data_IF_251011503597
#
_entry.id   IF_251011503597
#
_cell.length_a   1.000
_cell.length_b   1.000
_cell.length_c   1.000
_cell.angle_alpha   90.00
_cell.angle_beta   90.00
_cell.angle_gamma   90.00
#
_symmetry.space_group_name_H-M   'P 1'
#
loop_
_entity.id
_entity.type
_entity.pdbx_description
1 polymer ?
#
# COMPACT_ATOMS: atom_id res chain seq x y z
N UNK A 1 5.04 -7.22 -2.70
CA UNK A 1 4.59 -6.86 -1.33
C UNK A 1 4.95 -7.71 -0.52
N UNK A 2 4.42 -8.55 -0.16
CA UNK A 2 4.70 -9.86 1.00
C UNK A 2 5.71 -10.86 0.59
N UNK A 3 5.73 -11.14 -0.70
CA UNK A 3 6.98 -12.05 -1.40
C UNK A 3 8.35 -11.16 -1.61
N UNK A 4 8.17 -9.92 -1.59
CA UNK A 4 9.50 -8.88 -1.16
C UNK A 4 9.89 -8.70 0.31
N UNK A 5 9.25 -9.37 1.13
CA UNK A 5 9.24 -9.71 2.35
C UNK A 5 10.02 -11.03 3.04
N UNK A 6 10.38 -11.64 2.32
CA UNK A 6 10.78 -13.71 2.14
C UNK A 6 9.92 -14.28 2.55
N UNK A 7 8.33 -13.22 2.47
CA UNK A 7 7.28 -14.47 2.65
C UNK A 7 6.77 -15.11 1.71
N UNK A 8 7.04 -16.22 1.71
CA UNK A 8 6.80 -17.45 0.96
C UNK A 8 4.88 -17.92 0.88
N UNK A 9 4.38 -17.49 -0.34
CA UNK A 9 3.22 -17.17 -0.86
C UNK A 9 2.67 -18.00 -2.05
N UNK A 10 1.86 -18.94 -1.77
CA UNK A 10 1.16 -19.55 -2.97
C UNK A 10 -0.01 -18.67 -4.01
N UNK A 11 0.39 -18.25 -5.40
CA UNK A 11 -0.49 -17.38 -5.51
C UNK A 11 -1.96 -17.94 -5.67
N UNK A 12 -2.21 -19.21 -5.93
CA UNK A 12 -3.64 -19.81 -6.03
C UNK A 12 -4.05 -19.86 -4.95
N UNK A 13 -3.88 -19.63 -3.28
CA UNK A 13 -4.50 -19.46 -2.28
C UNK A 13 -5.12 -17.96 -1.81
N UNK A 14 -4.35 -16.99 -2.23
CA UNK A 14 -4.99 -15.91 -2.07
C UNK A 14 -5.99 -15.21 -3.01
N UNK A 15 -6.01 -15.85 -4.50
CA UNK A 15 -7.13 -15.55 -5.36
C UNK A 15 -8.89 -16.51 -5.33
N UNK A 16 -8.73 -17.30 -4.22
CA UNK A 16 -10.02 -18.13 -4.21
C UNK A 16 -11.21 -17.33 -3.39
N UNK A 17 -10.37 -15.75 -2.07
CA UNK A 17 -11.11 -15.33 -1.30
C UNK A 17 -11.48 -13.81 -1.91
N UNK A 18 -11.35 -13.93 -3.30
CA UNK A 18 -11.38 -12.13 -3.84
C UNK A 18 -12.59 -11.87 -5.05
N UNK A 19 -13.46 -12.54 -4.50
CA UNK A 19 -14.78 -12.47 -5.86
C UNK A 19 -16.21 -11.73 -5.15
N UNK A 20 -16.30 -10.62 -3.73
CA UNK A 20 -17.27 -10.84 -3.34
C UNK A 20 -17.81 -9.10 -3.76
N UNK A 21 -18.60 -8.24 -4.30
CA UNK A 21 -18.96 -6.95 -4.01
C UNK A 21 -19.56 -6.44 -3.59
N UNK A 22 -18.92 -5.08 -2.94
CA UNK A 22 -19.74 -4.77 -1.16
C UNK A 22 -19.40 -4.63 -0.14
N UNK A 23 -17.54 -5.74 -0.04
CA UNK A 23 -16.61 -5.62 0.61
C UNK A 23 -15.53 -4.55 0.74
N UNK A 24 -15.25 -3.37 0.48
CA UNK A 24 -14.42 -2.78 0.66
C UNK A 24 -13.53 -2.67 1.58
N UNK A 25 -14.24 -1.70 2.15
CA UNK A 25 -13.80 -1.86 3.78
C UNK A 25 -13.54 -3.07 4.44
N UNK A 26 -13.94 -4.09 4.38
CA UNK A 26 -13.92 -5.00 4.46
C UNK A 26 -12.30 -5.20 4.74
N UNK A 27 -11.97 -5.10 3.25
CA UNK A 27 -11.06 -5.77 2.29
C UNK A 27 -9.83 -4.78 2.68
N UNK A 28 -9.82 -4.05 3.44
CA UNK A 28 -8.56 -2.64 3.72
C UNK A 28 -8.36 -3.38 5.22
N UNK A 29 -9.46 -3.08 6.14
CA UNK A 29 -9.62 -3.75 7.39
C UNK A 29 -9.12 -5.48 7.09
N UNK A 30 -9.44 -6.23 6.34
CA UNK A 30 -8.33 -7.75 6.29
C UNK A 30 -7.13 -7.47 5.99
N UNK A 31 -6.96 -6.96 4.61
CA UNK A 31 -5.06 -6.40 4.26
C UNK A 31 -4.59 -6.04 5.56
N UNK A 32 -4.92 -4.98 6.08
CA UNK A 32 -4.57 -4.40 7.63
C UNK A 32 -4.57 -5.55 8.57
N UNK A 33 -5.26 -6.24 9.17
CA UNK A 33 -4.98 -7.28 9.86
C UNK A 33 -3.91 -8.62 9.43
N UNK A 34 -4.22 -8.96 8.30
CA UNK A 34 -3.25 -9.55 7.37
C UNK A 34 -1.74 -9.24 7.56
N UNK A 35 -1.36 -8.07 7.72
CA UNK A 35 -0.03 -7.41 7.33
C UNK A 35 0.53 -7.33 8.53
N UNK A 36 -0.63 -7.04 9.58
CA UNK A 36 -0.13 -6.70 10.97
C UNK A 36 0.19 -8.21 12.06
N UNK A 37 -0.59 -9.40 11.26
CA UNK A 37 0.01 -10.78 11.77
C UNK A 37 1.25 -11.43 10.82
N UNK A 38 1.85 -10.66 10.06
CA UNK A 38 2.94 -10.86 10.03
C UNK A 38 3.92 -10.11 10.30
N UNK A 39 3.53 -9.44 11.15
CA UNK A 39 4.48 -8.36 11.91
C UNK A 39 5.05 -7.01 11.18
N UNK A 40 4.16 -6.89 10.32
CA UNK A 40 4.91 -5.55 9.25
C UNK A 40 3.51 -4.34 9.34
N UNK A 41 4.28 -3.12 8.61
CA UNK A 41 2.39 -2.19 9.09
C UNK A 41 2.52 -1.81 7.73
N UNK A 42 1.14 -1.12 8.06
CA UNK A 42 0.02 -0.79 7.01
C UNK A 42 0.18 0.91 7.53
N UNK A 43 1.14 1.36 6.94
CA UNK A 43 1.05 2.78 6.37
C UNK A 43 0.27 4.08 5.12
N UNK A 44 -0.70 4.52 5.76
CA UNK A 44 -1.55 5.00 4.90
C UNK A 44 -0.92 6.73 4.47
N UNK A 45 -1.44 6.69 3.09
CA UNK A 45 -0.61 8.06 2.37
C UNK A 45 -1.44 8.75 2.30
N UNK A 46 -1.37 10.00 2.16
CA UNK A 46 -2.10 11.39 1.58
C UNK A 46 -2.84 11.22 0.69
N UNK A 47 -3.98 11.51 0.49
CA UNK A 47 -4.50 11.39 -0.77
C UNK A 47 -3.75 12.40 -2.31
N UNK A 48 -2.53 12.26 -2.15
CA UNK A 48 -1.98 12.77 -3.11
C UNK A 48 -1.31 12.21 -4.14
N UNK A 49 -1.25 12.44 -5.49
CA UNK A 49 -0.13 11.89 -6.48
C UNK A 49 0.81 11.94 -6.10
N UNK A 50 1.61 13.32 -5.44
CA UNK A 50 2.76 13.66 -4.83
C UNK A 50 3.60 12.88 -3.85
N UNK A 51 2.65 12.15 -3.11
CA UNK A 51 2.65 11.61 -2.28
C UNK A 51 3.10 10.36 -2.64
N UNK A 52 2.37 9.53 -3.39
CA UNK A 52 2.65 8.21 -4.07
C UNK A 52 3.75 8.16 -4.94
N UNK A 53 4.30 9.35 -5.68
CA UNK A 53 5.11 9.21 -6.56
C UNK A 53 6.46 9.42 -5.48
N UNK A 54 6.58 10.23 -4.43
CA UNK A 54 7.60 10.26 -3.69
C UNK A 54 7.89 9.09 -3.14
N UNK A 55 7.09 7.79 -2.38
CA UNK A 55 7.44 6.94 -1.54
C UNK A 55 8.29 5.51 -3.29
N UNK A 56 7.55 5.88 -4.34
CA UNK A 56 8.07 5.39 -5.34
C UNK A 56 9.41 5.42 -5.60
N UNK A 57 9.51 7.12 -5.75
CA UNK A 57 11.31 7.31 -5.93
C UNK A 57 12.17 6.53 -4.52
N UNK A 58 11.36 6.92 -3.71
CA UNK A 58 12.19 6.14 -2.17
C UNK A 58 12.19 4.82 -2.31
N UNK A 59 11.92 3.81 -3.66
CA UNK A 59 12.23 2.43 -3.46
C UNK A 59 11.14 2.09 -3.05
N UNK A 60 10.01 2.59 -2.42
CA UNK A 60 8.83 1.72 -1.62
C UNK A 60 7.63 1.76 -2.82
N UNK A 61 7.28 0.49 -3.14
CA UNK A 61 5.80 0.76 -3.85
C UNK A 61 4.95 0.74 -3.00
N UNK A 62 3.88 1.65 -3.69
CA UNK A 62 2.54 1.46 -3.04
C UNK A 62 1.01 0.77 -3.34
N UNK A 63 0.65 0.11 -2.23
CA UNK A 63 -0.39 -0.45 -2.88
C UNK A 63 -1.36 0.76 -2.81
N UNK A 64 -2.73 0.77 -3.82
CA UNK A 64 -3.51 1.62 -3.84
C UNK A 64 -4.74 0.85 -4.59
N UNK A 65 -6.20 1.62 -4.45
CA UNK A 65 -7.15 1.27 -5.16
C UNK A 65 -7.17 1.68 -6.28
N UNK A 66 -8.05 1.41 -7.45
CA UNK A 66 -8.27 2.00 -8.56
C UNK A 66 -9.59 1.65 -9.24
N UNK A 67 -10.19 1.98 -9.79
CA UNK A 67 -11.32 2.27 -10.32
C UNK A 67 -11.75 2.35 -12.15
N UNK A 68 -11.07 1.54 -12.98
CA UNK A 68 -10.81 2.22 -14.61
C UNK A 68 -12.18 2.79 -15.03
N UNK A 69 -12.99 2.93 -15.03
CA UNK A 69 -14.59 3.39 -15.17
C UNK A 69 -14.61 2.46 -16.14
N UNK A 70 -14.40 1.74 -16.63
CA UNK A 70 -14.92 0.67 -17.51
C UNK A 70 -16.28 -0.13 -16.84
N UNK A 71 -17.16 0.18 -17.53
CA UNK A 71 -18.44 -0.51 -17.50
C UNK A 71 -18.98 -2.14 -16.91
N UNK A 72 -17.46 -2.55 -17.26
CA UNK A 72 -17.06 -4.48 -17.06
C UNK A 72 -15.86 -4.09 -15.70
N UNK A 73 -15.53 -3.46 -15.33
CA UNK A 73 -14.80 -3.49 -14.11
C UNK A 73 -15.18 -3.08 -12.82
N UNK A 74 -14.59 -3.54 -12.44
CA UNK A 74 -14.91 -3.21 -10.56
C UNK A 74 -13.61 -2.52 -10.11
N UNK A 75 -13.64 -1.70 -8.89
CA UNK A 75 -12.61 -1.53 -7.96
C UNK A 75 -11.27 -2.37 -7.94
N UNK A 76 -10.15 -2.51 -7.70
CA UNK A 76 -9.34 -3.47 -7.36
C UNK A 76 -8.12 -2.61 -7.21
N UNK A 77 -7.77 -3.31 -6.30
CA UNK A 77 -6.34 -3.04 -6.09
C UNK A 77 -4.82 -3.34 -6.91
N UNK A 78 -4.12 -2.23 -7.13
CA UNK A 78 -2.72 -2.36 -7.88
C UNK A 78 -1.42 -1.55 -7.30
N UNK A 79 -0.47 -2.05 -7.62
CA UNK A 79 0.82 -1.51 -7.03
C UNK A 79 1.33 -0.73 -8.09
N UNK A 80 1.54 0.58 -7.59
CA UNK A 80 2.75 1.64 -8.25
C UNK A 80 3.95 1.21 -7.65
N UNK A 81 5.10 0.83 -9.03
CA UNK A 81 6.33 0.36 -8.86
C UNK A 81 7.59 0.95 -9.70
N UNK A 82 6.72 2.25 -10.60
CA UNK A 82 7.73 3.04 -11.08
C UNK A 82 6.43 4.52 -11.37
N UNK A 83 7.63 5.31 -12.33
CA UNK A 83 7.03 6.62 -13.03
C UNK A 83 8.43 6.92 -13.66
N UNK A 84 7.49 7.85 -14.89
CA UNK A 84 8.42 8.65 -15.35
C UNK A 84 7.73 10.39 -15.55
N UNK A 85 8.82 11.21 -14.83
CA UNK A 85 8.20 12.26 -14.86
C UNK A 85 7.96 12.96 -15.80
N UNK A 86 8.67 12.90 -17.12
CA UNK A 86 8.74 13.73 -17.94
C UNK A 86 7.42 13.31 -18.66
N UNK A 87 7.39 12.33 -19.19
CA UNK A 87 6.16 11.80 -20.13
C UNK A 87 5.03 11.59 -19.18
N UNK A 88 4.83 11.73 -18.21
CA UNK A 88 3.87 11.81 -17.11
C UNK A 88 2.82 10.16 -16.84
N UNK A 89 3.99 9.76 -16.69
CA UNK A 89 3.32 7.66 -16.73
C UNK A 89 3.90 7.22 -15.34
N UNK A 90 2.57 6.31 -15.16
CA UNK A 90 2.94 5.13 -13.85
C UNK A 90 3.29 4.08 -14.32
N UNK A 91 4.09 3.28 -13.60
CA UNK A 91 3.67 1.59 -13.95
C UNK A 91 3.31 0.98 -13.00
N UNK A 92 2.12 0.37 -13.58
CA UNK A 92 1.30 0.37 -12.47
C UNK A 92 1.09 -1.80 -12.49
N UNK A 93 1.42 -2.21 -11.63
CA UNK A 93 1.20 -3.80 -11.74
C UNK A 93 -0.54 -4.00 -10.82
N UNK A 94 -1.36 -4.97 -11.78
CA UNK A 94 -2.64 -5.23 -10.87
C UNK A 94 -2.81 -6.59 -11.68
N UNK A 95 -3.27 -7.44 -10.60
CA UNK A 95 -3.36 -8.58 -11.14
C UNK A 95 -2.58 -9.75 -11.84
N UNK A 96 -3.90 -9.94 -13.09
CA UNK A 96 -3.07 -10.94 -14.07
C UNK A 96 -2.08 -9.83 -14.96
N UNK A 97 -2.16 -8.54 -14.77
CA UNK A 97 -1.60 -7.73 -16.19
C UNK A 97 -0.24 -7.00 -15.01
N UNK A 98 0.95 -8.08 -15.49
CA UNK A 98 2.20 -7.74 -14.63
C UNK A 98 2.86 -5.94 -14.91
N UNK A 99 2.66 -5.87 -15.94
CA UNK A 99 2.81 -4.07 -16.35
C UNK A 99 1.74 -3.43 -17.44
N UNK A 100 0.88 -2.48 -16.57
CA UNK A 100 0.32 -1.50 -16.82
C UNK A 100 0.94 -0.29 -16.82
N UNK A 101 1.23 0.35 -18.05
CA UNK A 101 0.98 1.88 -18.20
C UNK A 101 0.09 2.59 -18.46
N UNK A 102 0.26 3.65 -17.26
CA UNK A 102 -1.11 4.63 -17.51
C UNK A 102 -0.78 6.19 -17.56
N UNK A 103 -1.53 7.10 -17.90
CA UNK A 103 -0.68 8.34 -17.57
C UNK A 103 -1.29 9.41 -16.05
N UNK A 104 -0.70 10.01 -15.63
CA UNK A 104 -1.00 10.11 -14.46
C UNK A 104 -2.46 10.92 -14.49
N UNK A 105 -2.92 11.39 -14.78
CA UNK A 105 -4.27 12.02 -15.60
C UNK A 105 -5.11 10.84 -15.35
N UNK A 106 -5.41 9.60 -15.93
CA UNK A 106 -5.72 8.07 -15.80
C UNK A 106 -5.63 8.21 -14.51
N UNK A 107 -4.58 7.67 -14.40
CA UNK A 107 -4.79 7.01 -13.08
C UNK A 107 -5.08 7.94 -11.84
N UNK A 108 -5.25 9.43 -11.68
CA UNK A 108 -5.59 9.96 -11.17
C UNK A 108 -7.25 10.15 -10.81
N UNK A 109 -7.42 9.81 -12.09
CA UNK A 109 -9.10 10.09 -12.43
C UNK A 109 -9.70 9.01 -11.70
N UNK A 110 -8.91 7.80 -12.50
CA UNK A 110 -9.65 6.34 -11.70
C UNK A 110 -9.39 5.95 -10.38
N UNK A 111 -8.27 6.73 -9.63
CA UNK A 111 -7.64 6.75 -7.77
C UNK A 111 -8.88 7.65 -7.19
N UNK A 112 -9.56 8.69 -7.61
CA UNK A 112 -10.47 9.83 -7.21
C UNK A 112 -11.61 9.11 -6.70
N UNK A 113 -11.92 7.98 -7.68
CA UNK A 113 -13.67 7.36 -8.19
C UNK A 113 -13.67 6.21 -6.72
N UNK A 114 -12.81 6.25 -6.55
CA UNK A 114 -12.66 5.14 -5.05
C UNK A 114 -12.13 5.85 -3.70
N UNK A 115 -11.79 6.95 -3.74
CA UNK A 115 -11.69 7.85 -2.32
C UNK A 115 -9.88 7.89 -2.38
N UNK A 116 -9.02 7.81 -3.42
CA UNK A 116 -8.06 7.58 -3.22
C UNK A 116 -7.16 7.31 -2.27
N UNK A 117 -7.50 5.97 -1.95
CA UNK A 117 -7.32 5.26 -0.76
C UNK A 117 -5.39 4.46 -1.04
N UNK A 118 -4.53 4.78 -0.43
CA UNK A 118 -3.35 4.46 -0.51
C UNK A 118 -1.99 3.99 0.34
N UNK A 119 -1.53 2.79 0.65
CA UNK A 119 -1.05 2.54 1.51
C UNK A 119 0.52 2.38 0.87
N UNK A 120 1.22 2.39 2.11
CA UNK A 120 2.58 1.05 2.44
C UNK A 120 2.56 0.07 3.06
N UNK A 121 3.12 -1.01 2.62
CA UNK A 121 3.48 -2.16 3.78
C UNK A 121 4.72 -2.04 4.29
N UNK A 122 5.36 -1.53 5.06
CA UNK A 122 6.05 -1.51 5.84
C UNK A 122 6.80 -2.74 6.96
N UNK A 123 8.49 -2.64 6.76
CA UNK A 123 8.96 -3.57 7.76
C UNK A 123 9.21 -2.68 9.00
N UNK A 124 8.96 -3.33 10.50
CA UNK A 124 9.00 -2.11 11.23
C UNK A 124 10.30 -1.36 11.44
N UNK A 125 11.42 -1.34 10.75
CA UNK A 125 12.57 -0.72 11.19
C UNK A 125 12.71 0.11 9.77
N UNK A 126 11.78 -0.29 8.98
CA UNK A 126 11.52 0.55 7.34
C UNK A 126 10.85 1.59 7.45
N UNK A 127 11.47 3.20 7.63
CA UNK A 127 10.96 4.39 7.59
C UNK A 127 10.54 4.59 6.06
N UNK A 128 8.69 4.87 5.97
CA UNK A 128 8.78 5.45 4.96
C UNK A 128 9.76 6.99 4.29
N UNK A 129 9.42 7.87 3.10
CA UNK A 129 10.08 8.71 2.62
C UNK A 129 9.28 10.17 3.19
N UNK A 130 9.28 11.16 3.88
CA UNK A 130 9.09 12.24 4.61
C UNK A 130 7.60 11.19 5.76
N UNK A 131 8.10 10.02 6.19
CA UNK A 131 7.38 9.87 7.28
C UNK A 131 6.46 11.38 8.61
N UNK A 132 5.52 10.59 8.32
CA UNK A 132 4.80 11.92 9.41
C UNK A 132 4.62 11.31 11.21
N UNK A 133 5.24 11.51 11.52
CA UNK A 133 5.66 10.59 13.25
C UNK A 133 4.35 10.40 13.58
N UNK A 134 3.17 10.92 13.83
CA UNK A 134 2.05 10.80 14.29
C UNK A 134 1.14 9.80 13.52
N UNK A 135 1.27 9.15 11.75
CA UNK A 135 0.83 8.38 11.09
C UNK A 135 1.70 7.36 11.35
N UNK A 136 2.84 7.04 11.79
CA UNK A 136 3.62 6.00 12.20
C UNK A 136 3.30 5.40 13.52
N UNK A 137 3.16 6.31 14.67
CA UNK A 137 3.07 5.60 15.98
C UNK A 137 1.63 4.98 16.05
N UNK A 138 0.53 5.40 15.12
CA UNK A 138 -0.56 5.09 14.89
C UNK A 138 -0.87 3.60 14.64
N UNK A 139 0.39 3.44 13.29
CA UNK A 139 0.48 1.85 12.64
C UNK A 139 0.92 1.21 13.38
N UNK A 140 2.11 1.60 14.21
CA UNK A 140 2.86 0.90 15.35
C UNK A 140 1.66 0.15 16.47
N UNK A 141 0.90 1.05 16.75
CA UNK A 141 0.00 0.84 17.57
C UNK A 141 -1.21 -0.40 17.09
N UNK A 142 -1.55 -0.26 15.91
CA UNK A 142 -2.33 -1.17 15.31
C UNK A 142 -1.64 -2.67 15.45
N UNK A 143 -0.38 -2.81 15.15
CA UNK A 143 0.85 -3.72 14.87
C UNK A 143 0.64 -4.44 16.59
N UNK A 144 1.43 -3.57 17.98
CA UNK A 144 0.91 -3.69 18.93
C UNK A 144 -0.60 -4.57 19.90
N UNK A 145 -1.90 -4.13 18.73
CA UNK A 145 -2.92 -4.69 19.27
C UNK A 145 -2.82 -5.85 18.51
N UNK A 146 -2.40 -6.02 17.37
CA UNK A 146 -2.43 -7.64 16.81
C UNK A 146 -1.58 -8.76 17.71
N UNK A 147 -0.73 -8.09 18.69
CA UNK A 147 -0.02 -8.98 19.52
C UNK A 147 1.21 -9.20 19.28
N UNK A 148 2.20 -8.22 18.29
CA UNK A 148 3.15 -8.02 18.13
C UNK A 148 3.72 -6.80 17.67
N UNK A 149 4.23 -7.56 19.87
CA UNK A 149 5.19 -6.25 20.45
C UNK A 149 6.34 -5.97 20.19
N UNK A 150 7.19 -6.96 19.67
CA UNK A 150 8.39 -6.60 19.29
C UNK A 150 8.71 -6.06 18.28
N UNK A 151 7.82 -6.49 16.91
CA UNK A 151 7.71 -5.68 15.70
C UNK A 151 7.19 -4.30 16.34
N UNK A 152 5.98 -3.70 17.21
CA UNK A 152 5.62 -2.31 17.26
C UNK A 152 7.03 -1.60 17.77
N UNK A 153 7.54 -2.29 19.12
CA UNK A 153 8.62 -1.69 19.87
C UNK A 153 9.78 -1.27 18.41
N UNK A 154 9.88 -2.09 17.87
CA UNK A 154 10.64 -1.79 16.81
C UNK A 154 10.56 -0.72 15.60
N UNK A 155 9.29 -0.65 15.77
CA UNK A 155 8.35 0.44 15.07
C UNK A 155 8.52 2.25 15.96
N UNK A 156 8.36 1.64 17.28
CA UNK A 156 8.07 2.99 17.84
C UNK A 156 9.69 3.45 18.03
N UNK A 157 11.07 3.16 17.96
CA UNK A 157 12.41 3.44 18.11
C UNK A 157 12.60 3.60 16.40
N UNK A 158 12.72 2.99 15.76
CA UNK A 158 12.66 3.51 14.58
C UNK A 158 12.66 5.06 14.04
N UNK A 159 11.25 5.89 14.36
CA UNK A 159 10.43 7.01 14.30
C UNK A 159 11.59 8.04 14.76
N UNK A 160 12.06 6.96 16.18
CA UNK A 160 12.53 8.56 17.53
C UNK A 160 13.54 8.59 17.30
N UNK A 161 14.70 7.52 16.50
CA UNK A 161 15.87 7.61 15.82
C UNK A 161 16.44 8.53 14.37
N UNK A 162 15.08 9.24 14.47
CA UNK A 162 14.96 9.79 12.88
C UNK A 162 14.60 11.54 12.95
N UNK A 163 14.14 11.61 14.36
CA UNK A 163 14.13 12.94 14.69
C UNK A 163 15.05 13.29 15.61
N UNK A 164 16.37 12.92 16.40
CA UNK A 164 17.61 13.33 16.35
C UNK A 164 18.62 13.60 15.94
#
# INVERSE_FOLDING_TARGET
MLSQQDVVTTPGLVAKKMRLPGQELMMEKSLTRLVNEHGLLVYPLSPRLRDVLEQVSAGYPVLVRIDDGSVISSPHYAVVVGYDRVKQRLLVRSGMSRRLVMSFKNFQSAWDEVGNWAVLVQAPAQLPANVERQRWLNAAAQLEQAGQKLAARNAYEAVDHRTN
#
